data_IF_506442908939
#
_entry.id   IF_506442908939
#
_cell.length_a   1.000
_cell.length_b   1.000
_cell.length_c   1.000
_cell.angle_alpha   90.00
_cell.angle_beta   90.00
_cell.angle_gamma   90.00
#
_symmetry.space_group_name_H-M   'P 1'
#
loop_
_entity.id
_entity.type
_entity.pdbx_description
1 polymer ?
#
# COMPACT_ATOMS: atom_id res chain seq x y z
N UNK A 1 8.69 -3.17 -8.73
CA UNK A 1 9.11 -2.29 -9.71
C UNK A 1 9.04 -1.07 -9.54
N UNK A 2 8.17 -0.54 -9.20
CA UNK A 2 7.20 0.74 -9.26
C UNK A 2 8.11 1.57 -8.58
N UNK A 3 8.54 1.17 -7.37
CA UNK A 3 9.63 1.55 -6.02
C UNK A 3 10.99 1.67 -7.09
N UNK A 4 11.81 0.32 -7.33
CA UNK A 4 12.14 0.41 -7.95
C UNK A 4 12.60 1.63 -9.26
N UNK A 5 11.35 1.83 -10.00
CA UNK A 5 11.94 3.13 -11.21
C UNK A 5 11.82 4.31 -9.78
N UNK A 6 11.10 4.43 -9.15
CA UNK A 6 11.19 6.23 -8.30
C UNK A 6 12.51 6.07 -7.73
N UNK A 7 12.89 5.17 -7.37
CA UNK A 7 14.89 4.84 -6.69
C UNK A 7 15.75 5.58 -7.65
N UNK A 8 15.72 5.00 -9.18
CA UNK A 8 16.16 5.08 -10.07
C UNK A 8 16.35 6.29 -10.81
N UNK A 9 14.28 6.49 -11.10
CA UNK A 9 14.36 8.39 -12.08
C UNK A 9 14.88 9.14 -10.89
N UNK A 10 14.35 9.30 -9.64
CA UNK A 10 14.59 10.18 -8.71
C UNK A 10 16.30 10.37 -8.05
N UNK A 11 17.22 9.61 -8.52
CA UNK A 11 18.32 9.84 -8.27
C UNK A 11 18.60 10.03 -6.85
N UNK A 12 18.29 9.21 -6.14
CA UNK A 12 17.44 9.40 -4.61
C UNK A 12 18.71 7.86 -4.19
N UNK A 13 19.21 8.05 -2.83
CA UNK A 13 19.73 6.71 -2.13
C UNK A 13 18.82 6.28 -1.50
N UNK A 14 18.37 4.61 -2.08
CA UNK A 14 17.39 3.81 -1.45
C UNK A 14 17.68 2.53 -1.10
N UNK A 15 16.85 1.65 -0.23
CA UNK A 15 17.18 0.64 -0.27
C UNK A 15 15.80 0.01 -0.59
N UNK A 16 16.03 -1.41 -1.63
CA UNK A 16 14.85 -2.33 -1.69
C UNK A 16 15.36 -3.62 -1.54
N UNK A 17 14.02 -4.27 -0.74
CA UNK A 17 13.68 -5.34 -0.53
C UNK A 17 12.23 -6.26 -0.33
N UNK A 18 12.47 -7.15 -0.07
CA UNK A 18 11.46 -8.43 -0.34
C UNK A 18 11.35 -9.33 0.75
N UNK A 19 9.77 -9.82 1.39
CA UNK A 19 9.77 -10.97 2.20
C UNK A 19 11.17 -10.72 3.93
N UNK A 20 10.93 -9.52 4.23
CA UNK A 20 11.92 -9.23 5.19
C UNK A 20 10.69 -9.46 6.70
N UNK A 21 11.58 -10.56 7.51
CA UNK A 21 11.71 -10.73 8.40
C UNK A 21 11.08 -9.66 9.21
N UNK A 22 9.51 -9.51 10.46
CA UNK A 22 9.73 -8.81 11.59
C UNK A 22 9.06 -8.00 11.23
N UNK A 23 8.12 -7.83 10.00
CA UNK A 23 7.19 -7.15 9.38
C UNK A 23 5.77 -7.23 9.32
N UNK A 24 5.34 -8.42 9.50
CA UNK A 24 4.06 -9.24 9.43
C UNK A 24 3.81 -9.51 7.95
N UNK A 25 2.08 -9.03 7.64
CA UNK A 25 1.89 -9.04 6.56
C UNK A 25 2.56 -7.46 5.97
N UNK A 26 2.99 -6.94 5.94
CA UNK A 26 3.52 -5.65 5.02
C UNK A 26 5.15 -6.28 4.83
N UNK A 27 5.41 -7.46 4.67
CA UNK A 27 7.26 -7.69 3.82
C UNK A 27 6.85 -7.91 2.35
N UNK A 28 5.97 -7.70 1.77
CA UNK A 28 6.01 -7.97 0.57
C UNK A 28 6.80 -6.65 -0.31
N UNK A 29 6.99 -5.38 -0.12
CA UNK A 29 8.07 -4.50 -0.37
C UNK A 29 8.74 -4.19 1.05
N UNK A 30 10.04 -3.95 1.15
CA UNK A 30 10.30 -2.77 2.02
C UNK A 30 10.75 -1.72 0.93
N UNK A 31 10.97 -0.55 1.43
CA UNK A 31 11.16 0.51 0.60
C UNK A 31 11.95 1.51 1.42
N UNK A 32 13.45 1.87 1.68
CA UNK A 32 14.04 3.26 2.42
C UNK A 32 14.73 3.78 1.75
N UNK A 33 14.72 5.18 2.16
CA UNK A 33 14.68 6.04 1.05
C UNK A 33 15.19 7.54 1.53
N UNK A 34 16.36 8.26 1.33
CA UNK A 34 16.10 9.48 2.10
C UNK A 34 15.28 10.69 1.28
N UNK A 35 14.74 11.49 2.27
CA UNK A 35 13.74 12.90 1.79
C UNK A 35 14.66 13.87 1.74
N UNK A 36 14.33 15.01 0.61
CA UNK A 36 15.37 15.91 0.50
C UNK A 36 15.57 16.54 1.19
N UNK A 37 15.37 16.31 2.98
CA UNK A 37 15.95 17.03 4.03
C UNK A 37 17.09 15.57 4.65
N UNK A 38 17.23 14.66 3.49
CA UNK A 38 18.00 13.32 4.26
C UNK A 38 17.75 12.67 5.22
N UNK A 39 16.58 12.63 5.77
CA UNK A 39 16.00 12.07 7.01
C UNK A 39 15.23 10.33 5.62
N UNK A 40 15.75 9.45 6.52
CA UNK A 40 15.45 8.07 6.10
C UNK A 40 13.88 8.09 6.67
N UNK A 41 13.21 7.85 5.25
CA UNK A 41 11.81 7.33 5.25
C UNK A 41 11.64 5.73 5.09
N UNK A 42 10.52 5.07 5.30
CA UNK A 42 10.45 3.47 4.94
C UNK A 42 9.15 3.87 4.42
N UNK A 43 8.52 2.81 3.51
CA UNK A 43 7.44 2.03 2.81
C UNK A 43 7.42 0.68 3.07
N UNK A 44 6.93 0.14 3.92
CA UNK A 44 6.31 -1.38 3.99
C UNK A 44 4.96 -1.46 3.33
N UNK A 45 4.96 -2.64 2.58
CA UNK A 45 3.80 -2.83 1.47
C UNK A 45 3.27 -4.29 1.50
N UNK A 46 1.79 -4.02 1.59
CA UNK A 46 1.11 -5.46 1.20
C UNK A 46 1.11 -4.98 -0.12
N UNK A 47 1.05 -5.91 -0.65
CA UNK A 47 0.14 -6.26 -2.72
C UNK A 47 -1.06 -7.34 -2.19
N UNK A 48 -2.01 -6.87 -2.11
CA UNK A 48 -3.34 -7.20 -2.24
C UNK A 48 -4.06 -7.65 -3.45
N UNK A 49 -4.00 -8.31 -4.09
CA UNK A 49 -4.56 -8.50 -5.55
C UNK A 49 -6.47 -9.02 -5.34
N UNK A 50 -7.52 -8.46 -5.84
CA UNK A 50 -8.73 -8.79 -6.22
C UNK A 50 -8.70 -9.58 -7.39
N UNK A 51 -8.51 -11.25 -6.84
CA UNK A 51 -9.32 -12.11 -7.92
C UNK A 51 -10.63 -12.28 -8.18
N UNK A 52 -11.72 -11.54 -7.94
CA UNK A 52 -12.94 -11.61 -7.96
C UNK A 52 -13.34 -11.77 -9.59
N UNK A 53 -13.98 -12.76 -10.04
CA UNK A 53 -14.72 -12.13 -11.67
C UNK A 53 -15.48 -11.18 -11.08
N UNK A 54 -16.20 -10.44 -10.79
CA UNK A 54 -17.02 -9.59 -10.58
C UNK A 54 -15.72 -8.12 -10.35
N UNK A 55 -15.44 -7.89 -11.24
CA UNK A 55 -14.61 -6.53 -11.56
C UNK A 55 -15.24 -5.00 -11.30
N UNK A 56 -15.91 -5.21 -10.30
CA UNK A 56 -16.64 -4.08 -10.16
C UNK A 56 -16.35 -4.11 -8.41
N UNK A 57 -15.94 -4.93 -7.61
CA UNK A 57 -16.11 -4.82 -5.90
C UNK A 57 -15.08 -3.78 -5.81
N UNK A 58 -15.40 -2.92 -5.41
CA UNK A 58 -14.47 -1.77 -5.04
C UNK A 58 -14.81 -2.20 -3.40
N UNK A 59 -13.77 -1.58 -2.62
CA UNK A 59 -13.40 -1.71 -1.11
C UNK A 59 -14.27 -0.75 -0.33
N UNK A 60 -15.20 -1.42 0.51
CA UNK A 60 -15.80 -0.25 1.11
C UNK A 60 -15.80 -0.39 2.66
N UNK A 61 -16.03 0.59 3.74
CA UNK A 61 -16.03 0.90 4.99
C UNK A 61 -16.38 -0.99 5.51
N UNK A 62 -17.42 -1.63 5.39
CA UNK A 62 -17.43 -2.83 5.70
C UNK A 62 -15.91 -3.72 5.59
N UNK A 63 -15.78 -3.95 4.48
CA UNK A 63 -14.70 -4.25 3.94
C UNK A 63 -13.32 -3.89 4.86
N UNK A 64 -12.88 -3.19 5.57
CA UNK A 64 -11.82 -2.51 6.29
C UNK A 64 -12.22 -2.76 7.56
N UNK A 65 -13.67 -2.81 8.26
CA UNK A 65 -14.11 -2.42 9.94
C UNK A 65 -14.86 -3.45 9.97
N UNK A 66 -15.32 -4.62 9.28
CA UNK A 66 -16.52 -5.73 9.93
C UNK A 66 -15.05 -6.73 10.47
N UNK A 67 -15.80 -7.31 11.93
CA UNK A 67 -15.60 -7.74 12.85
C UNK A 67 -15.57 -9.30 12.26
N UNK A 68 -15.14 -10.22 12.51
CA UNK A 68 -14.04 -11.79 12.14
C UNK A 68 -15.68 -12.44 12.14
N UNK A 69 -16.31 -11.82 13.27
CA UNK A 69 -17.80 -12.64 13.39
C UNK A 69 -19.12 -12.57 12.71
N UNK A 70 -19.11 -11.59 12.01
CA UNK A 70 -20.12 -11.38 10.71
C UNK A 70 -19.85 -11.99 9.64
N UNK A 71 -19.05 -12.81 9.67
CA UNK A 71 -18.57 -13.46 7.95
C UNK A 71 -19.35 -14.12 6.97
N UNK A 72 -20.78 -14.13 7.10
CA UNK A 72 -21.62 -15.33 6.30
C UNK A 72 -20.71 -14.97 4.82
N UNK A 73 -20.02 -14.01 4.33
CA UNK A 73 -19.74 -14.33 2.58
C UNK A 73 -17.98 -14.07 3.37
N UNK A 74 -17.41 -14.60 2.17
CA UNK A 74 -15.55 -14.10 2.09
C UNK A 74 -15.56 -12.97 1.41
N UNK A 75 -15.85 -12.13 2.03
CA UNK A 75 -15.27 -10.43 1.66
C UNK A 75 -13.76 -10.52 1.47
N UNK A 76 -13.26 -9.59 0.61
CA UNK A 76 -12.16 -9.74 0.06
C UNK A 76 -10.81 -9.38 1.62
N UNK A 77 -10.22 -10.20 1.91
CA UNK A 77 -9.12 -9.82 3.09
C UNK A 77 -8.19 -8.70 3.16
N UNK A 78 -9.57 -7.76 3.74
CA UNK A 78 -8.67 -6.04 3.49
C UNK A 78 -8.80 -5.47 4.79
N UNK A 79 -9.37 -6.45 6.08
CA UNK A 79 -10.09 -5.92 7.45
C UNK A 79 -8.83 -5.55 8.17
N UNK A 80 -8.83 -3.83 9.04
CA UNK A 80 -7.79 -3.41 9.29
C UNK A 80 -7.78 -4.01 10.72
N UNK A 81 -8.01 -4.97 11.54
CA UNK A 81 -7.73 -5.43 12.52
C UNK A 81 -6.46 -6.11 11.97
N UNK A 82 -6.96 -7.51 11.75
CA UNK A 82 -5.59 -8.20 11.63
C UNK A 82 -4.26 -7.84 11.63
N UNK A 83 -4.04 -7.14 10.59
CA UNK A 83 -2.74 -5.80 10.49
C UNK A 83 -2.17 -5.01 11.90
N UNK A 84 -3.41 -4.73 12.38
CA UNK A 84 -2.86 -4.06 13.48
C UNK A 84 -2.79 -5.06 14.72
N UNK A 85 -3.08 -6.04 14.29
CA UNK A 85 -2.69 -7.44 15.87
C UNK A 85 -1.97 -8.37 15.20
N UNK A 86 -1.66 -8.27 14.09
CA UNK A 86 -0.73 -9.00 13.40
C UNK A 86 0.51 -8.88 13.30
N UNK A 87 0.71 -7.74 12.58
CA UNK A 87 1.81 -7.39 11.90
C UNK A 87 2.35 -5.58 12.67
N UNK A 88 1.07 -5.16 13.26
CA UNK A 88 2.20 -3.53 13.75
C UNK A 88 2.88 -3.83 14.82
N UNK A 89 2.59 -5.06 15.91
CA UNK A 89 3.52 -5.25 17.07
C UNK A 89 4.95 -5.17 17.01
N UNK A 90 5.09 -6.31 15.16
CA UNK A 90 5.75 -6.39 15.19
C UNK A 90 7.10 -5.49 14.57
N UNK A 91 6.44 -4.70 13.99
CA UNK A 91 6.70 -3.64 13.24
C UNK A 91 7.20 -2.14 14.54
N UNK A 92 6.69 -2.11 15.48
CA UNK A 92 6.94 -1.22 16.47
C UNK A 92 7.99 -2.20 17.27
N UNK A 93 8.32 -3.53 17.05
CA UNK A 93 9.91 -3.83 18.00
C UNK A 93 10.86 -3.86 17.75
N UNK A 94 10.72 -3.65 15.99
CA UNK A 94 11.85 -3.86 15.25
C UNK A 94 13.39 -2.83 15.52
N UNK A 95 14.09 -3.03 16.06
CA UNK A 95 15.19 -1.99 16.67
C UNK A 95 15.98 -1.25 15.90
N UNK A 96 15.96 -1.92 14.21
CA UNK A 96 16.33 -1.11 13.51
C UNK A 96 16.02 0.14 12.58
N UNK A 97 14.60 0.62 13.21
CA UNK A 97 13.88 1.57 12.52
C UNK A 97 13.13 2.43 13.42
N UNK A 98 13.62 2.19 14.72
CA UNK A 98 13.04 3.17 15.58
C UNK A 98 13.26 4.63 15.39
N UNK A 99 13.69 5.42 14.53
CA UNK A 99 13.85 7.00 14.33
C UNK A 99 13.20 6.89 13.13
N UNK A 100 12.97 5.90 12.23
CA UNK A 100 12.57 6.40 11.21
C UNK A 100 11.48 6.75 10.80
N UNK A 101 10.78 7.30 9.63
CA UNK A 101 9.39 7.72 9.62
C UNK A 101 8.70 6.82 8.68
N UNK A 102 7.59 5.55 9.23
CA UNK A 102 7.39 4.31 8.80
C UNK A 102 6.43 4.55 8.12
N UNK A 103 5.50 4.18 7.01
CA UNK A 103 4.27 4.21 6.26
C UNK A 103 3.95 2.75 6.03
N UNK A 104 2.68 2.53 6.28
CA UNK A 104 2.09 1.92 6.10
C UNK A 104 1.10 1.39 4.95
N UNK A 105 1.82 0.88 3.84
CA UNK A 105 1.11 0.74 2.30
C UNK A 105 0.65 -0.60 2.23
N UNK A 106 -0.93 -0.40 1.64
CA UNK A 106 -1.95 -1.32 0.93
C UNK A 106 -1.81 -0.80 -0.21
N UNK A 107 -1.41 -1.71 -1.33
CA UNK A 107 -1.18 -1.60 -2.85
C UNK A 107 -2.43 -2.30 -3.12
N UNK A 108 -3.29 -2.05 -3.95
CA UNK A 108 -4.27 -3.20 -4.86
C UNK A 108 -4.98 -2.51 -6.35
N UNK A 109 -5.20 -3.62 -6.83
CA UNK A 109 -5.76 -3.68 -8.22
C UNK A 109 -7.51 -3.31 -7.85
N UNK A 110 -8.25 -2.91 -7.17
CA UNK A 110 -9.54 -2.58 -6.73
C UNK A 110 -8.96 -0.81 -6.13
N UNK A 111 -10.57 -0.47 -6.15
CA UNK A 111 -10.67 0.82 -6.17
C UNK A 111 -11.61 1.16 -4.45
N UNK A 112 -11.32 1.89 -3.78
CA UNK A 112 -12.20 2.42 -2.65
C UNK A 112 -13.77 2.84 -3.58
N UNK A 113 -14.94 2.46 -2.64
CA UNK A 113 -15.97 2.72 -2.56
C UNK A 113 -16.58 4.00 -1.43
N UNK A 114 -16.04 5.43 -1.59
CA UNK A 114 -15.95 6.10 -0.68
C UNK A 114 -17.75 6.54 -0.82
N UNK A 115 -18.33 6.56 -0.87
CA UNK A 115 -20.21 6.75 -0.95
C UNK A 115 -20.93 5.43 -0.65
N UNK A 116 -20.41 4.21 -0.72
CA UNK A 116 -21.08 2.96 -0.32
C UNK A 116 -21.66 3.52 1.19
N UNK A 117 -22.88 3.39 1.59
CA UNK A 117 -23.08 3.32 3.57
C UNK A 117 -22.70 2.31 4.15
N UNK A 118 -22.59 2.18 5.39
CA UNK A 118 -22.76 0.69 6.05
C UNK A 118 -23.33 1.26 7.14
N UNK A 119 -24.79 0.31 7.59
CA UNK A 119 -25.48 0.86 9.00
C UNK A 119 -24.40 -0.09 10.04
N UNK A 120 -23.95 1.14 10.32
CA UNK A 120 -23.63 0.46 12.41
C UNK A 120 -23.35 1.36 13.30
N UNK A 121 -23.92 1.25 14.56
CA UNK A 121 -24.18 1.46 15.90
C UNK A 121 -25.46 2.76 15.64
N UNK A 122 -26.10 2.66 14.50
CA UNK A 122 -27.45 3.43 14.40
C UNK A 122 -26.91 4.56 13.56
N UNK A 123 -25.92 4.71 12.81
CA UNK A 123 -25.87 5.44 11.77
C UNK A 123 -25.11 4.80 10.40
N UNK A 124 -25.34 5.57 9.41
CA UNK A 124 -24.58 4.96 8.08
C UNK A 124 -23.26 5.84 8.08
N UNK A 125 -22.14 4.80 8.19
CA UNK A 125 -20.68 5.12 8.54
C UNK A 125 -20.05 4.99 6.28
N UNK A 126 -20.01 5.61 6.11
CA UNK A 126 -19.22 5.79 4.19
C UNK A 126 -17.28 6.12 4.64
N UNK A 127 -16.75 5.51 3.62
CA UNK A 127 -15.72 5.81 3.93
C UNK A 127 -14.71 7.59 3.29
N UNK A 128 -16.13 8.01 2.78
CA UNK A 128 -15.83 9.49 2.37
C UNK A 128 -15.12 10.63 3.77
N UNK A 129 -16.10 9.57 5.12
CA UNK A 129 -15.91 10.47 5.95
C UNK A 129 -14.60 9.76 6.75
N UNK A 130 -13.61 9.26 6.74
CA UNK A 130 -12.75 8.60 7.01
C UNK A 130 -11.34 8.84 6.30
N UNK A 131 -11.58 8.93 5.12
CA UNK A 131 -10.49 8.78 3.95
C UNK A 131 -10.35 10.29 3.34
N UNK A 132 -9.43 10.77 3.18
CA UNK A 132 -8.77 11.68 1.91
C UNK A 132 -7.51 11.27 1.34
N UNK A 133 -7.91 11.89 -0.27
CA UNK A 133 -6.58 11.85 -0.85
C UNK A 133 -5.61 12.44 -0.17
N UNK A 134 -4.21 11.25 -0.32
CA UNK A 134 -2.53 11.96 -0.05
C UNK A 134 -1.85 11.31 -0.92
N UNK A 135 -0.35 11.61 -0.77
CA UNK A 135 0.87 10.88 -1.61
C UNK A 135 1.24 10.02 -0.57
N UNK A 136 1.77 8.87 -1.66
CA UNK A 136 2.39 7.98 -0.96
C UNK A 136 3.81 8.57 -0.66
N UNK A 137 4.43 9.40 -1.40
CA UNK A 137 5.79 9.89 -1.40
C UNK A 137 5.59 11.12 -1.54
N UNK A 138 6.79 11.86 -1.48
CA UNK A 138 6.69 13.43 -1.57
C UNK A 138 6.73 13.67 -3.26
N UNK A 139 7.21 12.58 -3.93
CA UNK A 139 6.29 12.90 -5.58
C UNK A 139 5.18 11.58 -5.84
N UNK A 140 4.61 11.87 -7.30
CA UNK A 140 4.11 11.33 -7.50
C UNK A 140 4.34 10.01 -8.62
N UNK A 141 5.21 9.63 -8.13
CA UNK A 141 5.80 8.35 -9.27
C UNK A 141 5.13 7.23 -8.67
N UNK A 142 5.54 7.12 -7.47
CA UNK A 142 4.16 5.88 -7.05
C UNK A 142 2.58 5.92 -7.17
N UNK A 143 2.46 6.87 -7.80
CA UNK A 143 1.05 6.97 -7.41
C UNK A 143 0.38 7.25 -9.34
N UNK A 144 1.07 6.84 -10.67
CA UNK A 144 1.06 7.20 -11.64
C UNK A 144 0.86 5.83 -12.49
N UNK A 145 -0.36 5.42 -12.85
CA UNK A 145 -0.50 4.09 -13.78
C UNK A 145 -0.97 4.67 -15.34
N UNK A 146 -0.30 4.45 -15.90
CA UNK A 146 -0.97 4.42 -17.50
C UNK A 146 -1.05 6.05 -17.76
N UNK A 147 -0.71 6.96 -17.21
CA UNK A 147 -1.02 8.19 -17.26
C UNK A 147 -2.44 8.71 -16.49
N UNK A 148 -2.74 7.74 -15.86
CA UNK A 148 -4.02 8.11 -15.38
C UNK A 148 -3.05 7.73 -13.49
N UNK A 149 -3.80 8.76 -12.76
CA UNK A 149 -3.29 9.06 -11.37
C UNK A 149 -4.05 7.86 -10.35
N UNK A 150 -3.04 7.13 -10.01
CA UNK A 150 -3.45 5.86 -8.96
C UNK A 150 -3.96 6.71 -7.54
N UNK A 151 -5.32 6.53 -7.39
CA UNK A 151 -5.36 7.01 -6.14
C UNK A 151 -4.60 6.48 -4.64
N UNK A 152 -4.35 7.70 -3.77
CA UNK A 152 -3.94 7.20 -2.74
C UNK A 152 -4.31 7.69 -1.70
N UNK A 153 -5.40 7.32 -0.95
CA UNK A 153 -5.58 7.98 0.53
C UNK A 153 -5.15 7.55 2.27
N UNK A 154 -5.17 8.23 2.82
CA UNK A 154 -4.80 8.26 3.85
C UNK A 154 -5.91 8.52 4.99
N UNK A 155 -5.73 8.55 5.94
CA UNK A 155 -6.92 8.54 7.11
C UNK A 155 -7.30 10.03 7.46
N UNK A 156 -7.84 10.03 7.78
CA UNK A 156 -7.97 11.61 8.47
C UNK A 156 -9.34 11.98 10.12
N UNK A 157 -9.74 11.03 10.08
CA UNK A 157 -10.79 10.99 11.54
C UNK A 157 -10.40 9.37 12.22
N UNK A 158 -8.82 9.58 12.38
CA UNK A 158 -8.57 8.43 13.53
C UNK A 158 -9.14 7.84 14.72
N UNK A 159 -9.72 9.30 15.56
CA UNK A 159 -10.44 9.21 16.46
C UNK A 159 -11.44 8.33 16.19
N UNK A 160 -12.45 8.52 15.42
CA UNK A 160 -13.39 8.28 15.37
C UNK A 160 -13.43 6.05 15.02
N UNK A 161 -12.68 5.95 14.44
CA UNK A 161 -12.02 4.85 14.04
C UNK A 161 -11.84 3.93 14.97
N UNK A 162 -11.00 4.60 16.21
CA UNK A 162 -10.64 3.39 17.34
C UNK A 162 -11.72 2.60 17.79
N UNK A 163 -13.02 2.74 17.73
CA UNK A 163 -13.82 1.99 18.35
C UNK A 163 -14.27 0.84 17.18
N UNK A 164 -14.00 0.51 16.22
CA UNK A 164 -13.94 -0.20 15.32
C UNK A 164 -12.61 -1.49 15.36
N UNK A 165 -11.78 -1.15 16.16
CA UNK A 165 -10.73 -2.04 16.87
C UNK A 165 -11.25 -3.36 17.68
N UNK A 166 -10.40 -4.23 17.78
CA UNK A 166 -11.56 -5.12 19.12
C UNK A 166 -9.95 -5.30 20.21
N UNK A 167 -8.90 -4.68 19.84
CA UNK A 167 -8.16 -4.47 20.93
C UNK A 167 -7.04 -2.98 20.69
N UNK A 168 -6.14 -3.35 21.75
CA UNK A 168 -4.91 -2.34 22.07
C UNK A 168 -5.64 -0.99 22.34
N UNK A 169 -4.46 -0.09 22.79
CA UNK A 169 -4.70 1.08 23.17
C UNK A 169 -5.03 2.31 22.23
N UNK A 170 -6.04 2.79 22.63
CA UNK A 170 -5.90 4.04 21.81
C UNK A 170 -5.11 5.30 21.32
N UNK A 171 -3.97 4.84 21.60
CA UNK A 171 -2.77 5.64 21.19
C UNK A 171 -2.13 4.42 20.57
N UNK A 172 -2.00 3.34 20.21
CA UNK A 172 -1.32 2.61 19.39
C UNK A 172 -1.93 2.56 18.13
N UNK A 173 -3.59 2.14 18.49
CA UNK A 173 -4.53 2.56 17.40
C UNK A 173 -4.48 3.50 16.54
N UNK A 174 -4.17 5.05 16.80
CA UNK A 174 -4.47 6.23 16.32
C UNK A 174 -2.69 5.88 15.56
N UNK A 175 -1.31 5.52 16.23
CA UNK A 175 -0.25 5.60 15.62
C UNK A 175 -0.56 4.37 14.33
N UNK A 176 -0.92 3.42 14.48
CA UNK A 176 -1.29 2.33 13.02
C UNK A 176 -2.30 3.13 12.02
N UNK A 177 -3.20 4.08 12.42
CA UNK A 177 -3.71 4.77 11.92
C UNK A 177 -3.08 5.81 10.30
N UNK A 178 -2.46 6.63 11.52
CA UNK A 178 -1.45 7.58 10.63
C UNK A 178 -0.86 7.33 9.90
N UNK A 179 -0.28 6.11 10.14
CA UNK A 179 0.75 5.55 9.50
C UNK A 179 0.53 4.81 8.18
N UNK A 180 -0.72 4.39 7.80
CA UNK A 180 -2.13 3.68 7.18
C UNK A 180 -2.15 4.59 5.73
N UNK A 181 -1.74 3.86 4.37
CA UNK A 181 -1.55 4.73 3.20
C UNK A 181 -2.64 3.50 2.16
N UNK A 182 -3.62 3.80 1.68
CA UNK A 182 -4.16 3.08 0.57
C UNK A 182 -3.74 3.49 -0.78
N UNK A 183 -3.29 2.77 -1.35
CA UNK A 183 -2.88 2.68 -2.65
C UNK A 183 -3.50 1.91 -3.93
N UNK A 184 -4.96 2.41 -4.38
CA UNK A 184 -5.58 1.68 -5.28
C UNK A 184 -5.64 1.89 -6.29
N UNK A 185 -6.54 1.48 -7.33
CA UNK A 185 -6.21 0.81 -8.87
C UNK A 185 -4.53 0.96 -9.54
N UNK A 186 -4.09 0.18 -8.52
CA UNK A 186 -2.59 -0.48 -9.01
C UNK A 186 -2.93 -1.39 -9.97
N UNK A 187 -2.01 -1.03 -11.29
CA UNK A 187 -2.32 -2.24 -12.16
C UNK A 187 -1.91 -3.64 -12.05
N UNK A 188 -2.45 -4.26 -13.10
CA UNK A 188 -2.35 -5.70 -12.94
C UNK A 188 -1.01 -6.12 -13.21
N UNK A 189 -0.59 -7.35 -13.19
CA UNK A 189 0.96 -7.57 -13.90
C UNK A 189 1.18 -7.71 -15.05
N UNK A 190 0.21 -7.58 -16.43
CA UNK A 190 0.13 -7.62 -17.59
C UNK A 190 0.56 -5.80 -17.87
N UNK A 191 -0.03 -5.30 -16.92
CA UNK A 191 -0.36 -3.47 -17.46
C UNK A 191 0.92 -2.87 -16.57
N UNK A 192 1.28 -3.54 -15.60
CA UNK A 192 2.65 -3.41 -14.84
C UNK A 192 4.19 -3.13 -15.75
N UNK A 193 4.00 -4.84 -16.45
CA UNK A 193 5.14 -5.38 -17.26
C UNK A 193 5.29 -4.24 -18.66
N UNK A 194 4.28 -3.62 -19.18
CA UNK A 194 4.20 -2.56 -19.83
C UNK A 194 4.18 -0.90 -19.75
N UNK A 195 3.91 -1.21 -18.53
CA UNK A 195 4.56 0.76 -17.66
C UNK A 195 6.14 0.41 -17.68
N UNK A 196 6.62 -0.63 -17.01
CA UNK A 196 8.40 -0.98 -16.66
C UNK A 196 9.29 -0.83 -18.16
N UNK A 197 8.36 -1.66 -19.12
CA UNK A 197 9.37 -1.30 -20.65
C UNK A 197 9.44 -0.07 -21.22
N UNK A 198 8.50 0.77 -20.97
CA UNK A 198 8.30 1.94 -21.51
C UNK A 198 8.79 2.99 -21.02
N UNK A 199 9.30 2.74 -19.38
CA UNK A 199 9.56 4.01 -18.46
C UNK A 199 11.60 3.53 -18.97
N UNK A 200 11.74 1.95 -18.72
CA UNK A 200 13.23 1.54 -18.83
C UNK A 200 13.34 2.10 -20.46
N UNK A 201 12.66 2.34 -21.08
CA UNK A 201 12.84 2.32 -22.74
C UNK A 201 13.05 3.95 -22.85
N UNK A 202 12.37 4.51 -21.98
CA UNK A 202 12.56 6.12 -22.00
C UNK A 202 13.83 6.40 -21.29
N UNK A 203 14.36 5.74 -20.29
CA UNK A 203 15.61 5.98 -19.45
C UNK A 203 16.76 5.98 -20.02
N UNK A 204 16.79 5.01 -20.71
CA UNK A 204 17.69 4.20 -20.96
C UNK A 204 17.91 4.67 -22.87
N UNK A 205 16.74 4.82 -23.53
CA UNK A 205 16.70 5.54 -24.56
C UNK A 205 16.65 3.92 -25.77
N UNK A 206 15.92 2.75 -25.31
CA UNK A 206 16.31 1.63 -25.57
C UNK A 206 14.84 1.02 -25.98
N UNK A 207 14.78 0.52 -27.73
CA UNK A 207 13.19 -0.19 -27.38
C UNK A 207 13.21 -1.49 -26.88
N UNK A 208 12.02 -2.06 -26.88
CA UNK A 208 11.25 -3.05 -25.77
C UNK A 208 11.95 -4.46 -25.98
N UNK A 209 12.34 -4.98 -26.98
CA UNK A 209 12.57 -6.45 -27.28
C UNK A 209 13.94 -6.44 -26.55
N UNK A 210 15.09 -5.41 -26.28
CA UNK A 210 16.42 -5.84 -25.90
C UNK A 210 16.35 -5.81 -24.08
N UNK A 211 15.05 -5.64 -23.43
CA UNK A 211 15.29 -5.01 -22.18
C UNK A 211 14.69 -5.98 -21.56
N UNK A 212 13.74 -7.30 -22.02
CA UNK A 212 13.58 -7.98 -21.53
C UNK A 212 14.63 -9.33 -21.37
N UNK A 213 15.73 -9.28 -22.70
CA UNK A 213 16.55 -10.88 -22.91
C UNK A 213 17.66 -10.18 -21.99
N UNK A 214 18.31 -9.13 -21.30
CA UNK A 214 19.29 -8.82 -20.61
C UNK A 214 18.60 -8.78 -19.61
N UNK A 215 17.73 -8.31 -18.87
CA UNK A 215 17.33 -8.31 -17.79
C UNK A 215 16.98 -9.76 -16.74
N UNK A 216 16.15 -10.56 -17.84
CA UNK A 216 16.14 -11.98 -17.78
C UNK A 216 17.54 -13.28 -17.81
N UNK A 217 18.62 -12.09 -18.26
CA UNK A 217 19.59 -12.92 -18.30
C UNK A 217 20.63 -12.98 -16.98
N UNK A 218 19.90 -11.97 -16.51
CA UNK A 218 20.75 -11.48 -14.57
C UNK A 218 20.41 -12.57 -13.51
N UNK A 219 19.02 -12.11 -13.63
CA UNK A 219 18.09 -12.73 -13.32
C UNK A 219 17.99 -14.42 -12.96
N UNK A 220 17.72 -15.24 -14.22
CA UNK A 220 17.56 -17.06 -14.28
C UNK A 220 19.47 -17.32 -14.52
N UNK A 221 20.64 -16.84 -14.02
CA UNK A 221 21.44 -17.55 -13.77
C UNK A 221 22.08 -17.56 -12.72
N UNK A 222 21.27 -17.86 -11.95
CA UNK A 222 21.23 -18.28 -10.28
C UNK A 222 20.71 -19.39 -9.92
#
# INVERSE_FOLDING_TARGET
MLYLLHGLSGKIDFRLASNIEGFGAFDDIFFEYKDQENKSKIVLVQAKHCNTHRASKNITFEDLFIDENDRKQQKEDFGLNKYFVESYPEIQQSTEFQNSDITLAIHTNVNVNLKKGAAKQGSIETLEKYLEESTLTDDNTLNTCKGQRGACYKIKNHTELKKYFSCGSDDEIEDFLLRLRFVVNQPNHSELDDIIKKEIGNVYKISGEKILTRFLSVYMTR
#
